data_IF_520549036146
#
_entry.id   IF_520549036146
#
_cell.length_a   1.000
_cell.length_b   1.000
_cell.length_c   1.000
_cell.angle_alpha   90.00
_cell.angle_beta   90.00
_cell.angle_gamma   90.00
#
_symmetry.space_group_name_H-M   'P 1'
#
loop_
_entity.id
_entity.type
_entity.pdbx_description
1 polymer ?
#
# COMPACT_ATOMS: atom_id res chain seq x y z
N UNK A 1 16.13 -2.72 3.69
CA UNK A 1 14.68 -3.45 4.09
C UNK A 1 13.66 -3.08 2.93
N UNK A 2 12.97 -3.80 2.90
CA UNK A 2 12.03 -3.99 1.65
C UNK A 2 10.42 -3.96 2.19
N UNK A 3 9.40 -2.80 1.29
CA UNK A 3 8.34 -2.34 2.09
C UNK A 3 7.82 -3.59 2.02
N UNK A 4 7.31 -3.67 3.34
CA UNK A 4 6.11 -5.20 3.68
C UNK A 4 4.42 -4.25 3.10
N UNK A 5 3.97 -5.41 2.88
CA UNK A 5 2.64 -5.17 2.52
C UNK A 5 1.55 -4.93 3.77
N UNK A 6 2.01 -5.42 4.67
CA UNK A 6 1.45 -5.43 6.11
C UNK A 6 1.60 -4.35 6.73
N UNK A 7 1.54 -2.69 6.96
CA UNK A 7 2.18 -1.22 7.52
C UNK A 7 2.45 -2.11 9.28
N UNK A 8 1.22 -2.91 9.85
CA UNK A 8 1.25 -3.29 11.17
C UNK A 8 2.74 -3.82 11.61
N UNK A 9 3.21 -4.32 10.66
CA UNK A 9 4.76 -5.09 11.13
C UNK A 9 5.58 -3.68 11.58
N UNK A 10 5.64 -2.91 9.97
CA UNK A 10 6.98 -1.64 10.80
C UNK A 10 6.25 -0.74 12.02
N UNK A 11 5.17 -1.11 12.26
CA UNK A 11 4.22 -0.34 13.19
C UNK A 11 4.71 -1.08 14.45
N UNK A 12 4.72 -2.17 14.46
CA UNK A 12 5.23 -2.86 15.76
C UNK A 12 6.84 -3.18 16.09
N UNK A 13 7.50 -3.11 14.78
CA UNK A 13 9.37 -2.78 14.84
C UNK A 13 9.72 -1.72 15.27
N UNK A 14 8.47 -0.44 15.17
CA UNK A 14 9.36 0.96 15.76
C UNK A 14 8.59 1.26 16.97
N UNK A 15 7.50 0.67 17.71
CA UNK A 15 7.21 0.52 18.69
C UNK A 15 8.13 -0.74 19.78
N UNK A 16 8.98 -1.35 19.21
CA UNK A 16 10.08 -2.22 19.79
C UNK A 16 10.83 -0.97 20.80
N UNK A 17 11.10 0.12 19.67
CA UNK A 17 12.27 1.16 20.30
C UNK A 17 11.50 2.09 20.93
N UNK A 18 10.03 2.75 20.45
CA UNK A 18 9.34 3.68 21.41
C UNK A 18 8.58 2.88 22.83
N UNK A 19 9.55 3.50 23.60
CA UNK A 19 9.44 2.45 24.95
C UNK A 19 9.29 3.29 26.43
N UNK A 20 8.26 3.24 27.17
CA UNK A 20 8.73 4.00 28.34
C UNK A 20 10.11 3.77 29.01
N UNK A 21 11.00 4.74 29.48
CA UNK A 21 12.41 4.47 29.60
C UNK A 21 13.53 5.45 28.75
N UNK A 22 12.97 5.50 27.37
CA UNK A 22 13.57 5.85 26.32
C UNK A 22 13.92 7.33 26.25
N UNK A 23 15.59 8.10 26.85
CA UNK A 23 15.23 9.29 27.03
C UNK A 23 16.13 10.04 25.59
N UNK A 24 16.09 8.99 24.76
CA UNK A 24 16.80 9.52 23.35
C UNK A 24 15.77 9.68 22.10
N UNK A 25 16.25 10.68 21.20
CA UNK A 25 14.83 10.82 20.20
C UNK A 25 15.37 9.68 19.10
N UNK A 26 13.92 9.31 18.76
CA UNK A 26 13.83 7.44 17.91
C UNK A 26 13.83 8.32 16.45
N UNK A 27 14.09 8.24 15.84
CA UNK A 27 14.28 8.46 14.25
C UNK A 27 14.32 7.00 13.51
N UNK A 28 13.00 7.12 12.32
CA UNK A 28 12.71 6.10 11.97
C UNK A 28 12.95 6.48 10.13
N UNK A 29 13.98 6.32 9.39
CA UNK A 29 14.64 6.08 8.07
C UNK A 29 13.80 5.12 7.31
N UNK A 30 12.89 5.58 6.38
CA UNK A 30 12.62 4.78 5.05
C UNK A 30 12.99 4.99 4.04
N UNK A 31 13.72 4.27 3.00
CA UNK A 31 14.52 3.97 1.96
C UNK A 31 13.22 3.67 0.93
N UNK A 32 13.06 4.57 -0.20
CA UNK A 32 12.56 4.50 -0.77
C UNK A 32 12.78 4.37 -2.68
N UNK A 33 13.20 3.77 -3.14
CA UNK A 33 13.79 3.23 -4.69
C UNK A 33 12.65 3.92 -5.60
N UNK A 34 12.86 5.41 -6.38
CA UNK A 34 12.10 6.12 -7.35
C UNK A 34 11.56 5.03 -8.30
N UNK A 35 10.34 4.91 -8.87
CA UNK A 35 10.16 4.46 -10.41
C UNK A 35 10.00 3.04 -9.59
N UNK A 36 9.79 2.66 -8.72
CA UNK A 36 9.66 1.23 -8.00
C UNK A 36 8.91 0.77 -7.67
N UNK A 37 8.36 -1.00 -7.46
CA UNK A 37 6.90 -1.28 -6.72
C UNK A 37 6.74 -0.98 -5.61
N UNK A 38 7.79 -0.59 -4.94
CA UNK A 38 8.01 -0.05 -3.49
C UNK A 38 7.11 1.46 -3.38
N UNK A 39 7.07 2.15 -4.40
CA UNK A 39 6.14 3.40 -4.86
C UNK A 39 4.44 2.85 -4.50
N UNK A 40 4.26 1.91 -5.33
CA UNK A 40 2.65 1.08 -5.15
C UNK A 40 2.60 0.43 -4.06
N UNK A 41 3.50 -0.57 -3.49
CA UNK A 41 3.13 -0.51 -2.50
C UNK A 41 2.83 -0.06 -1.01
N UNK A 42 4.07 1.12 -1.18
CA UNK A 42 3.42 2.32 -0.19
C UNK A 42 1.90 2.72 -0.17
N UNK A 43 1.43 3.20 -1.13
CA UNK A 43 0.09 3.69 -2.00
C UNK A 43 -0.87 2.75 -1.27
N UNK A 44 -0.66 1.34 -1.44
CA UNK A 44 -1.62 0.43 -0.91
C UNK A 44 -1.66 0.39 0.44
N UNK A 45 -0.44 0.47 1.20
CA UNK A 45 -0.67 0.84 2.68
C UNK A 45 -1.08 1.99 3.60
N UNK A 46 -1.50 2.79 2.48
CA UNK A 46 -2.08 4.20 2.79
C UNK A 46 -3.68 3.89 2.34
N UNK A 47 -3.54 3.33 1.02
CA UNK A 47 -5.38 2.85 0.72
C UNK A 47 -5.86 2.25 1.84
N UNK A 48 -5.26 1.07 2.41
CA UNK A 48 -5.45 0.40 3.61
C UNK A 48 -6.19 1.56 4.78
N UNK A 49 -5.12 2.15 5.00
CA UNK A 49 -5.79 3.27 6.83
C UNK A 49 -6.75 3.76 5.96
N UNK A 50 -6.88 4.44 4.59
CA UNK A 50 -8.18 5.29 4.67
C UNK A 50 -9.57 4.41 4.20
N UNK A 51 -9.65 3.25 4.00
CA UNK A 51 -10.84 2.32 4.11
C UNK A 51 -11.21 1.78 5.14
N UNK A 52 -10.14 1.67 6.68
CA UNK A 52 -10.15 1.01 7.81
C UNK A 52 -10.96 2.79 7.97
N UNK A 53 -10.59 3.87 8.36
CA UNK A 53 -11.19 5.14 8.38
C UNK A 53 -12.40 5.12 8.26
N UNK A 54 -12.80 5.25 7.09
CA UNK A 54 -14.07 5.32 6.46
C UNK A 54 -15.21 4.14 7.23
N UNK A 55 -14.65 3.06 7.34
CA UNK A 55 -15.40 1.93 7.65
C UNK A 55 -15.86 2.43 9.13
N UNK A 56 -14.68 2.94 9.71
CA UNK A 56 -15.30 3.72 11.04
C UNK A 56 -16.20 4.40 11.30
N UNK A 57 -15.91 5.53 10.04
CA UNK A 57 -16.65 6.73 9.72
C UNK A 57 -18.50 5.83 9.67
N UNK A 58 -18.52 5.00 9.41
CA UNK A 58 -20.16 4.44 9.08
C UNK A 58 -20.55 4.60 7.21
N UNK A 59 -19.56 5.23 6.48
CA UNK A 59 -19.37 5.25 5.45
C UNK A 59 -19.72 4.23 4.34
N UNK A 60 -20.83 4.02 2.93
CA UNK A 60 -21.24 2.59 2.38
C UNK A 60 -19.81 2.61 1.47
N UNK A 61 -19.02 1.53 2.04
CA UNK A 61 -17.50 1.38 1.46
C UNK A 61 -17.93 0.02 0.47
N UNK A 62 -18.77 0.44 -0.69
CA UNK A 62 -18.07 -0.78 -1.71
C UNK A 62 -17.31 -1.51 -2.41
N UNK A 63 -16.98 -2.65 -2.38
CA UNK A 63 -15.52 -3.94 -2.46
C UNK A 63 -15.04 -3.61 -3.96
N UNK A 64 -16.22 -2.97 -4.93
CA UNK A 64 -16.12 -3.37 -6.55
C UNK A 64 -15.42 -1.64 -6.82
N UNK A 65 -15.86 -1.08 -5.98
CA UNK A 65 -15.41 0.64 -6.83
C UNK A 65 -14.00 0.62 -5.71
N UNK A 66 -13.66 0.15 -4.56
CA UNK A 66 -12.10 -0.19 -4.31
C UNK A 66 -11.42 -0.70 -5.13
N UNK A 67 -11.28 -2.23 -5.79
CA UNK A 67 -10.79 -2.89 -6.45
C UNK A 67 -10.81 -1.94 -7.62
N UNK A 68 -11.86 -0.99 -8.25
CA UNK A 68 -11.32 -0.73 -9.98
C UNK A 68 -10.57 0.42 -9.51
N UNK A 69 -10.40 1.04 -8.09
CA UNK A 69 -9.50 2.36 -7.90
C UNK A 69 -8.04 1.75 -7.84
N UNK A 70 -7.92 0.80 -6.81
CA UNK A 70 -6.83 0.29 -7.03
C UNK A 70 -5.79 -0.83 -8.77
N UNK A 71 -7.24 -1.01 -9.33
CA UNK A 71 -6.89 -1.36 -10.89
C UNK A 71 -5.96 -0.27 -11.54
N UNK A 72 -6.86 0.86 -11.20
CA UNK A 72 -6.69 2.13 -12.14
C UNK A 72 -4.91 2.56 -11.49
N UNK A 73 -5.04 2.73 -10.61
CA UNK A 73 -3.51 2.68 -9.60
C UNK A 73 -2.42 2.00 -9.97
N UNK A 74 -2.55 0.73 -10.26
CA UNK A 74 -1.90 -0.19 -10.54
C UNK A 74 -1.22 -0.47 -12.32
N UNK A 75 -2.43 0.15 -13.18
CA UNK A 75 -2.23 0.40 -14.70
C UNK A 75 -1.52 1.73 -14.73
N UNK A 76 -1.83 3.03 -14.15
CA UNK A 76 -1.28 3.83 -14.23
C UNK A 76 0.62 3.63 -13.86
N UNK A 77 0.62 3.06 -12.32
CA UNK A 77 2.34 2.51 -12.12
C UNK A 77 2.82 2.16 -13.06
N UNK A 78 2.51 0.82 -13.63
CA UNK A 78 2.91 -0.26 -14.62
C UNK A 78 3.02 0.40 -15.68
N UNK A 79 2.77 1.60 -16.25
CA UNK A 79 2.47 1.98 -17.53
C UNK A 79 1.46 0.96 -18.65
N UNK A 80 0.71 1.33 -19.44
CA UNK A 80 0.70 0.73 -20.77
C UNK A 80 1.60 -0.13 -21.04
N UNK A 81 2.64 -0.84 -21.02
CA UNK A 81 3.34 -1.50 -22.08
C UNK A 81 2.35 -1.64 -23.06
N UNK A 82 2.37 -0.69 -24.17
CA UNK A 82 0.86 -0.96 -25.41
C UNK A 82 1.25 -2.00 -25.74
N UNK A 83 0.56 -2.75 -25.86
CA UNK A 83 -0.42 -4.28 -26.64
C UNK A 83 -0.72 -5.63 -25.42
N UNK A 84 -0.88 -5.24 -24.54
CA UNK A 84 -1.45 -6.59 -23.47
C UNK A 84 -3.07 -6.11 -23.53
N UNK A 85 -4.07 -7.02 -24.58
CA UNK A 85 -5.47 -7.25 -24.81
C UNK A 85 -6.13 -8.02 -23.84
N UNK A 86 -7.41 -7.16 -23.30
CA UNK A 86 -8.21 -8.20 -22.53
C UNK A 86 -8.20 -9.14 -22.43
N UNK A 87 -7.92 -9.66 -23.87
CA UNK A 87 -7.94 -11.34 -23.84
C UNK A 87 -6.97 -12.54 -23.13
N UNK A 88 -6.35 -11.61 -22.89
CA UNK A 88 -4.58 -12.39 -22.38
C UNK A 88 -4.66 -13.01 -21.10
N UNK A 89 -5.90 -12.01 -20.54
CA UNK A 89 -6.14 -12.66 -19.27
C UNK A 89 -6.84 -13.81 -19.08
N UNK A 90 -7.90 -14.02 -19.87
CA UNK A 90 -8.94 -15.03 -20.15
C UNK A 90 -8.48 -16.01 -20.47
N UNK A 91 -7.10 -16.34 -21.07
CA UNK A 91 -6.29 -18.04 -20.92
C UNK A 91 -5.47 -18.15 -20.05
N UNK A 92 -5.39 -17.65 -18.85
CA UNK A 92 -4.11 -18.21 -18.03
C UNK A 92 -4.20 -19.02 -16.89
N UNK A 93 -5.65 -19.56 -17.20
CA UNK A 93 -5.92 -20.84 -16.07
C UNK A 93 -6.90 -21.90 -17.13
#
# INVERSE_FOLDING_TARGET
MEPHWNPMVEAQAIARVHRIGQTRPVMATRYVTRNSIEEYVRWIQEDKFRLIARSLNSDDVWQKDVDNERWKKLNHFLGKRDGLSESDYVNAW
#
